data_IF_542717809128
#
_entry.id   IF_542717809128
#
_cell.length_a   1.000
_cell.length_b   1.000
_cell.length_c   1.000
_cell.angle_alpha   90.00
_cell.angle_beta   90.00
_cell.angle_gamma   90.00
#
_symmetry.space_group_name_H-M   'P 1'
#
loop_
_entity.id
_entity.type
_entity.pdbx_description
1 polymer ?
#
# COMPACT_ATOMS: atom_id res chain seq x y z
N UNK A 1 -24.81 -59.25 -21.48
CA UNK A 1 -23.92 -58.75 -22.50
C UNK A 1 -22.92 -59.02 -22.42
N UNK A 2 -21.93 -59.25 -23.77
CA UNK A 2 -20.68 -59.53 -24.03
C UNK A 2 -19.65 -58.41 -24.65
N UNK A 3 -18.67 -58.30 -24.04
CA UNK A 3 -17.48 -57.27 -24.45
C UNK A 3 -16.96 -57.38 -26.09
N UNK A 4 -16.70 -56.27 -26.77
CA UNK A 4 -16.54 -56.80 -27.83
C UNK A 4 -14.86 -56.36 -27.82
N UNK A 5 -13.76 -57.14 -28.51
CA UNK A 5 -12.69 -57.31 -28.62
C UNK A 5 -12.45 -56.14 -29.85
N UNK A 6 -11.18 -55.56 -29.37
CA UNK A 6 -10.50 -54.86 -30.73
C UNK A 6 -10.02 -54.77 -31.66
N UNK A 7 -10.13 -55.29 -32.86
CA UNK A 7 -9.27 -55.54 -34.13
C UNK A 7 -7.66 -54.98 -34.32
N UNK A 8 -6.65 -55.59 -34.06
CA UNK A 8 -5.10 -55.47 -34.80
C UNK A 8 -5.33 -55.05 -36.09
N UNK A 9 -5.14 -54.01 -36.22
CA UNK A 9 -4.91 -53.37 -38.48
C UNK A 9 -3.34 -53.72 -38.64
N UNK A 10 -3.42 -54.58 -39.24
CA UNK A 10 -1.79 -55.43 -39.79
C UNK A 10 -1.59 -54.24 -40.80
N UNK A 11 -0.53 -53.43 -40.82
CA UNK A 11 -0.20 -52.84 -42.25
C UNK A 11 0.66 -53.79 -43.03
N UNK A 12 0.02 -54.29 -43.99
CA UNK A 12 0.68 -54.65 -45.48
C UNK A 12 0.95 -54.13 -46.77
N UNK A 13 2.22 -53.44 -46.12
CA UNK A 13 3.65 -53.17 -47.39
C UNK A 13 4.73 -52.62 -46.39
N UNK A 14 6.17 -53.44 -47.39
CA UNK A 14 7.27 -52.86 -46.68
C UNK A 14 7.32 -51.20 -47.66
N UNK A 15 6.35 -50.97 -48.70
CA UNK A 15 6.80 -50.05 -49.40
C UNK A 15 5.73 -48.93 -49.04
N UNK A 16 5.03 -49.24 -47.77
CA UNK A 16 4.27 -47.78 -47.52
C UNK A 16 5.07 -47.35 -46.21
N UNK A 17 6.19 -47.98 -45.38
CA UNK A 17 6.95 -47.21 -44.73
C UNK A 17 8.04 -46.74 -45.10
N UNK A 18 8.74 -47.57 -45.84
CA UNK A 18 9.89 -46.61 -46.67
C UNK A 18 9.30 -45.72 -47.72
N UNK A 19 7.97 -45.45 -47.85
CA UNK A 19 7.95 -43.90 -48.18
C UNK A 19 7.68 -43.21 -47.66
N UNK A 20 6.94 -43.76 -46.26
CA UNK A 20 6.90 -42.77 -44.98
C UNK A 20 8.23 -41.59 -44.20
N UNK A 21 8.92 -42.77 -44.42
CA UNK A 21 10.51 -42.51 -44.08
C UNK A 21 11.25 -41.53 -45.33
N UNK A 22 11.11 -41.87 -46.35
CA UNK A 22 11.42 -41.25 -47.57
C UNK A 22 11.24 -39.13 -47.24
N UNK A 23 9.61 -39.01 -46.95
CA UNK A 23 9.10 -38.03 -47.21
C UNK A 23 9.14 -37.48 -45.72
N UNK A 24 9.34 -37.66 -44.50
CA UNK A 24 10.60 -37.11 -43.36
C UNK A 24 12.09 -37.15 -43.85
N UNK A 25 12.98 -37.65 -44.60
CA UNK A 25 14.30 -37.47 -44.43
C UNK A 25 14.63 -36.30 -45.20
N UNK A 26 13.80 -35.82 -46.34
CA UNK A 26 13.87 -35.04 -47.61
C UNK A 26 13.00 -33.66 -47.59
N UNK A 27 12.14 -33.46 -46.22
CA UNK A 27 10.80 -32.33 -46.21
C UNK A 27 11.99 -31.85 -44.83
N UNK A 28 11.89 -32.48 -43.75
CA UNK A 28 12.61 -31.67 -42.74
C UNK A 28 13.96 -31.14 -42.70
N UNK A 29 14.91 -31.46 -43.32
CA UNK A 29 16.10 -30.45 -43.52
C UNK A 29 15.55 -29.10 -44.45
N UNK A 30 14.49 -28.66 -45.08
CA UNK A 30 14.74 -27.84 -45.78
C UNK A 30 13.26 -26.94 -45.18
N UNK A 31 13.00 -27.35 -44.33
CA UNK A 31 12.04 -26.38 -42.84
C UNK A 31 13.10 -25.86 -42.09
N UNK A 32 14.33 -26.12 -41.77
CA UNK A 32 15.26 -25.91 -41.07
C UNK A 32 16.37 -24.53 -41.79
N UNK A 33 16.56 -25.13 -42.84
CA UNK A 33 17.53 -23.76 -43.96
C UNK A 33 16.53 -22.51 -44.48
N UNK A 34 14.87 -22.43 -44.61
CA UNK A 34 13.97 -21.30 -44.57
C UNK A 34 14.15 -20.54 -43.36
N UNK A 35 14.38 -20.71 -42.29
CA UNK A 35 14.52 -19.86 -41.08
C UNK A 35 15.19 -19.09 -40.70
N UNK A 36 15.69 -17.88 -41.24
CA UNK A 36 17.21 -17.10 -41.32
C UNK A 36 17.19 -17.21 -39.21
N UNK A 37 18.08 -17.79 -38.69
CA UNK A 37 18.61 -17.60 -37.36
C UNK A 37 18.76 -15.76 -37.21
N UNK A 38 17.53 -15.87 -35.72
CA UNK A 38 17.52 -14.32 -35.42
C UNK A 38 18.99 -14.04 -35.25
N UNK A 39 19.40 -12.90 -36.05
CA UNK A 39 20.51 -12.33 -35.75
C UNK A 39 20.35 -11.56 -34.52
N UNK A 40 21.20 -12.28 -33.53
CA UNK A 40 21.17 -11.37 -32.33
C UNK A 40 21.79 -9.72 -32.49
N UNK A 41 20.95 -8.86 -32.99
CA UNK A 41 21.52 -7.45 -32.94
C UNK A 41 21.41 -7.05 -31.11
N UNK A 42 22.75 -6.41 -31.24
CA UNK A 42 23.31 -5.85 -30.15
C UNK A 42 22.52 -4.42 -29.98
N UNK A 43 21.26 -4.39 -30.03
CA UNK A 43 20.60 -2.95 -30.13
C UNK A 43 20.71 -2.79 -28.73
N UNK A 44 21.40 -1.68 -27.79
CA UNK A 44 21.67 -1.31 -26.85
C UNK A 44 20.30 -0.94 -26.14
N UNK A 45 19.27 -1.86 -25.36
CA UNK A 45 18.23 -1.95 -24.87
C UNK A 45 18.58 -0.95 -24.03
N UNK A 46 17.75 0.47 -23.90
CA UNK A 46 18.08 1.78 -22.94
C UNK A 46 18.26 1.19 -21.56
N UNK A 47 19.57 1.08 -21.49
CA UNK A 47 19.91 0.68 -19.71
C UNK A 47 19.11 1.85 -19.06
N UNK A 48 17.43 1.22 -18.38
CA UNK A 48 17.06 2.09 -17.25
C UNK A 48 17.86 2.20 -16.31
N UNK A 49 18.33 2.91 -16.06
CA UNK A 49 19.54 3.50 -15.30
C UNK A 49 18.90 2.90 -14.09
N UNK A 50 19.06 2.06 -13.26
CA UNK A 50 18.67 1.59 -12.16
C UNK A 50 19.94 1.95 -10.71
N UNK A 51 20.12 3.06 -10.35
CA UNK A 51 20.69 3.60 -9.93
C UNK A 51 20.80 2.76 -8.43
N UNK A 52 22.29 2.38 -8.40
CA UNK A 52 22.25 1.35 -7.16
C UNK A 52 21.57 2.21 -5.96
N UNK A 53 20.71 1.78 -4.94
CA UNK A 53 20.16 2.19 -3.95
C UNK A 53 21.58 2.76 -3.10
N UNK A 54 21.64 4.12 -2.77
CA UNK A 54 22.98 4.18 -1.84
C UNK A 54 22.91 2.94 -0.54
N UNK A 55 24.16 2.99 -0.27
CA UNK A 55 24.49 1.96 0.72
C UNK A 55 23.50 2.69 2.21
N UNK A 56 22.60 2.67 2.42
CA UNK A 56 21.54 2.91 3.46
C UNK A 56 20.21 3.17 3.44
N UNK A 57 19.91 2.64 2.26
CA UNK A 57 17.81 2.79 1.82
C UNK A 57 17.54 1.60 2.17
N UNK A 58 16.82 1.03 2.90
CA UNK A 58 15.94 -0.54 2.59
C UNK A 58 14.94 -0.20 1.27
N UNK A 59 15.29 0.35 0.09
CA UNK A 59 14.49 -0.59 -0.98
C UNK A 59 13.24 -1.62 -0.64
N UNK A 60 12.32 -0.80 -0.19
CA UNK A 60 11.52 -1.95 0.00
C UNK A 60 10.67 -2.61 -1.44
N UNK A 61 10.94 -3.55 -2.03
CA UNK A 61 10.58 -3.74 -3.41
C UNK A 61 9.02 -3.95 -3.79
N UNK A 62 8.76 -3.38 -4.40
CA UNK A 62 7.34 -3.42 -4.13
C UNK A 62 6.55 -4.94 -4.40
N UNK A 63 7.20 -5.45 -4.94
CA UNK A 63 6.91 -6.76 -5.60
C UNK A 63 6.96 -7.86 -4.34
N UNK A 64 7.43 -7.31 -3.16
CA UNK A 64 7.29 -7.90 -2.13
C UNK A 64 5.85 -8.25 -1.51
N UNK A 65 5.05 -7.66 -2.66
CA UNK A 65 2.87 -7.05 -1.81
C UNK A 65 2.64 -8.26 -2.22
N UNK A 66 2.92 -8.96 -3.88
CA UNK A 66 2.18 -9.73 -4.34
C UNK A 66 2.32 -11.01 -4.09
N UNK A 67 3.02 -11.67 -3.92
CA UNK A 67 3.13 -13.40 -3.47
C UNK A 67 2.27 -13.78 -2.04
N UNK A 68 2.35 -15.43 -2.39
CA UNK A 68 0.98 -15.95 -1.80
C UNK A 68 1.70 -15.49 0.08
N UNK A 69 1.04 -16.57 0.82
CA UNK A 69 0.79 -16.59 2.45
C UNK A 69 1.96 -17.33 2.55
N UNK A 70 2.83 -17.09 3.60
CA UNK A 70 4.40 -17.78 4.17
C UNK A 70 4.10 -18.61 5.02
N UNK A 71 3.14 -18.27 6.06
CA UNK A 71 3.21 -18.88 6.75
C UNK A 71 2.34 -20.03 7.63
N UNK A 72 2.40 -21.36 8.29
CA UNK A 72 1.65 -22.45 8.20
C UNK A 72 0.48 -22.25 8.77
N UNK A 73 -0.69 -23.09 8.97
CA UNK A 73 -1.83 -23.43 9.53
C UNK A 73 -1.13 -23.26 11.29
N UNK A 74 -2.10 -22.69 11.94
CA UNK A 74 -2.30 -22.02 13.36
C UNK A 74 -3.53 -22.82 13.68
N UNK A 75 -3.03 -24.36 14.00
CA UNK A 75 -4.07 -24.97 14.85
C UNK A 75 -4.59 -24.91 16.02
N UNK A 76 -3.62 -24.05 17.17
CA UNK A 76 -4.63 -24.09 18.64
C UNK A 76 -5.49 -23.31 18.36
N UNK A 77 -6.68 -23.14 18.95
CA UNK A 77 -7.86 -22.15 18.88
C UNK A 77 -7.75 -20.99 19.61
N UNK A 78 -7.31 -21.16 20.75
CA UNK A 78 -7.01 -20.26 21.97
C UNK A 78 -5.80 -18.88 21.44
N UNK A 79 -4.60 -19.55 21.05
CA UNK A 79 -3.63 -18.83 20.44
C UNK A 79 -4.19 -17.73 19.31
N UNK A 80 -4.74 -18.58 18.28
CA UNK A 80 -5.32 -17.92 17.20
C UNK A 80 -6.30 -16.62 17.37
N UNK A 81 -7.27 -16.69 18.26
CA UNK A 81 -7.79 -15.67 18.84
C UNK A 81 -7.59 -14.80 19.91
N UNK A 82 -6.33 -14.88 20.30
CA UNK A 82 -5.55 -13.99 21.04
C UNK A 82 -4.87 -13.18 20.45
N UNK A 83 -3.88 -13.52 18.92
CA UNK A 83 -3.40 -13.48 18.06
C UNK A 83 -4.47 -12.04 16.80
N UNK A 84 -5.78 -12.79 16.96
CA UNK A 84 -6.57 -12.14 16.49
C UNK A 84 -6.70 -10.59 16.97
N UNK A 85 -7.20 -10.87 18.35
CA UNK A 85 -7.96 -9.95 19.18
C UNK A 85 -6.60 -9.04 18.98
N UNK A 86 -5.44 -9.18 19.38
CA UNK A 86 -4.57 -8.19 19.12
C UNK A 86 -3.84 -7.46 17.67
N UNK A 87 -4.36 -8.20 16.85
CA UNK A 87 -4.03 -7.63 15.40
C UNK A 87 -4.89 -6.67 15.03
N UNK A 88 -6.25 -7.35 15.54
CA UNK A 88 -7.40 -6.00 14.96
C UNK A 88 -7.57 -4.84 15.98
N UNK A 89 -6.72 -4.69 16.78
CA UNK A 89 -6.38 -3.82 18.33
C UNK A 89 -5.06 -2.75 17.42
N UNK A 90 -4.09 -3.80 17.07
CA UNK A 90 -3.48 -3.17 16.40
C UNK A 90 -3.73 -2.02 14.96
N UNK A 91 -4.98 -2.76 14.10
CA UNK A 91 -5.31 -2.29 13.12
C UNK A 91 -6.08 -1.51 13.24
N UNK A 92 -6.62 -1.03 14.20
CA UNK A 92 -7.55 -0.21 14.38
C UNK A 92 -6.87 1.18 15.07
N UNK A 93 -6.15 0.68 15.54
CA UNK A 93 -5.39 1.87 16.45
C UNK A 93 -4.62 2.37 15.15
N UNK A 94 -3.87 2.14 14.36
CA UNK A 94 -3.05 2.55 13.45
C UNK A 94 -4.30 3.56 12.31
N UNK A 95 -5.16 3.44 12.27
CA UNK A 95 -5.91 3.73 11.48
C UNK A 95 -6.74 4.96 12.41
N UNK A 96 -7.24 4.31 13.61
CA UNK A 96 -7.25 5.88 14.12
C UNK A 96 -6.07 6.97 14.34
N UNK A 97 -5.14 6.64 14.08
CA UNK A 97 -4.04 7.39 14.10
C UNK A 97 -3.63 8.04 12.69
N UNK A 98 -4.30 7.38 11.74
CA UNK A 98 -3.81 7.71 10.28
C UNK A 98 -3.66 9.27 10.11
N UNK A 99 -3.12 9.82 9.20
CA UNK A 99 -3.36 11.22 8.93
C UNK A 99 -4.51 11.58 8.52
N UNK A 100 -5.30 12.65 8.96
CA UNK A 100 -6.17 13.16 8.03
C UNK A 100 -6.12 13.83 6.71
N UNK A 101 -5.27 13.98 6.31
CA UNK A 101 -4.89 14.73 4.99
C UNK A 101 -3.25 13.62 4.56
N UNK A 102 -3.05 12.52 4.39
CA UNK A 102 -2.02 11.52 4.32
C UNK A 102 -1.50 11.82 3.04
N UNK A 103 -0.23 12.28 2.87
CA UNK A 103 0.88 12.30 1.92
C UNK A 103 0.99 10.79 0.61
N UNK A 104 1.18 10.97 -0.43
CA UNK A 104 1.22 10.37 -1.12
C UNK A 104 2.15 8.85 -0.85
N UNK A 105 3.09 8.94 -0.51
CA UNK A 105 4.39 7.97 0.54
C UNK A 105 4.05 7.22 1.51
N UNK A 106 2.95 7.69 2.41
CA UNK A 106 2.05 7.95 3.91
C UNK A 106 0.94 6.60 3.73
N UNK A 107 0.33 7.12 1.90
CA UNK A 107 -0.83 6.53 1.29
C UNK A 107 -0.35 4.91 0.85
N UNK A 108 0.94 4.69 0.10
CA UNK A 108 1.65 3.86 -0.45
C UNK A 108 2.36 2.71 0.92
N UNK A 109 2.81 3.59 1.74
CA UNK A 109 3.33 2.71 3.07
C UNK A 109 2.25 1.64 3.63
N UNK A 110 1.00 2.35 3.88
CA UNK A 110 0.07 1.47 4.74
C UNK A 110 -0.29 0.77 3.99
N UNK A 111 -0.62 1.00 2.34
CA UNK A 111 -1.10 -0.64 1.56
C UNK A 111 -0.40 -1.49 1.42
N UNK A 112 1.29 -1.19 1.23
CA UNK A 112 2.35 -2.15 1.20
C UNK A 112 2.08 -2.59 2.33
N UNK A 113 2.26 -2.06 4.08
CA UNK A 113 2.23 -2.97 5.23
C UNK A 113 0.63 -3.67 4.95
N UNK A 114 -0.34 -3.41 4.81
CA UNK A 114 -1.33 -4.43 5.03
C UNK A 114 -1.15 -5.25 4.07
N UNK A 115 -1.12 -5.14 2.60
CA UNK A 115 -0.59 -6.54 1.86
C UNK A 115 0.39 -7.66 2.53
N UNK A 116 1.99 -6.83 2.74
CA UNK A 116 2.48 -7.47 3.51
C UNK A 116 2.04 -8.46 5.04
N UNK A 117 1.30 -7.63 5.50
CA UNK A 117 0.14 -8.27 6.78
C UNK A 117 -0.02 -9.60 6.31
N UNK A 118 -0.64 -9.63 5.19
CA UNK A 118 -1.72 -10.86 4.79
C UNK A 118 -0.63 -11.86 4.16
N UNK A 119 0.55 -11.61 3.89
CA UNK A 119 1.54 -12.65 3.84
C UNK A 119 2.47 -13.10 4.64
N UNK A 120 2.24 -13.07 5.78
CA UNK A 120 2.88 -12.87 6.84
C UNK A 120 2.52 -13.21 8.35
N UNK A 121 1.22 -12.77 7.93
CA UNK A 121 0.52 -13.20 9.20
C UNK A 121 0.52 -14.45 9.88
N UNK A 122 0.34 -14.71 11.53
CA UNK A 122 1.14 -16.41 11.60
C UNK A 122 0.16 -17.04 11.38
N UNK A 123 -1.38 -16.66 11.05
CA UNK A 123 -2.17 -18.05 10.88
C UNK A 123 -2.42 -18.10 9.50
N UNK A 124 -1.83 -19.35 8.91
CA UNK A 124 -1.46 -19.33 6.86
C UNK A 124 -3.11 -19.25 6.57
N UNK A 125 -3.77 -19.97 7.05
CA UNK A 125 -5.40 -20.44 6.50
C UNK A 125 -6.50 -18.78 6.87
N UNK A 126 -5.90 -17.91 8.05
CA UNK A 126 -6.23 -16.77 8.13
C UNK A 126 -5.92 -15.66 7.17
N UNK A 127 -4.62 -15.87 7.06
CA UNK A 127 -3.69 -15.09 6.04
C UNK A 127 -4.23 -15.11 4.60
N UNK A 128 -4.74 -16.78 4.15
CA UNK A 128 -5.36 -16.87 2.57
C UNK A 128 -6.45 -16.25 2.34
N UNK A 129 -7.48 -16.57 3.65
CA UNK A 129 -8.91 -16.05 3.37
C UNK A 129 -8.59 -14.13 3.57
N UNK A 130 -7.53 -13.38 4.33
CA UNK A 130 -7.45 -12.47 4.35
C UNK A 130 -6.93 -11.86 2.77
N UNK A 131 -6.34 -12.39 2.25
CA UNK A 131 -5.54 -12.34 1.00
C UNK A 131 -6.70 -12.48 -0.61
N UNK A 132 -7.56 -13.05 -0.23
CA UNK A 132 -8.77 -13.64 -0.89
C UNK A 132 -9.79 -11.93 -0.66
N UNK A 133 -9.77 -11.86 0.59
CA UNK A 133 -10.43 -10.83 1.05
C UNK A 133 -10.40 -9.31 0.40
N UNK A 134 -9.02 -9.15 0.45
CA UNK A 134 -7.97 -8.15 -0.17
C UNK A 134 -8.41 -7.69 -1.48
N UNK A 135 -8.56 -8.40 -2.58
CA UNK A 135 -8.91 -8.91 -3.91
C UNK A 135 -9.79 -7.97 -3.57
N UNK A 136 -11.16 -7.93 -3.17
CA UNK A 136 -12.50 -8.02 -3.61
C UNK A 136 -12.83 -6.20 -2.30
N UNK A 137 -11.69 -6.24 -1.54
CA UNK A 137 -12.10 -4.90 -0.96
C UNK A 137 -10.29 -4.43 -0.42
N UNK A 138 -10.13 -3.83 -1.49
CA UNK A 138 -8.84 -3.46 -1.37
C UNK A 138 -8.97 -2.36 0.00
N UNK A 139 -7.59 -1.64 0.55
CA UNK A 139 -7.50 -0.91 1.66
C UNK A 139 -7.59 0.28 0.83
N UNK A 140 -8.33 1.50 1.36
CA UNK A 140 -8.71 2.46 0.81
C UNK A 140 -8.14 3.50 2.17
N UNK A 141 -7.01 4.61 1.76
CA UNK A 141 -6.15 4.81 2.77
C UNK A 141 -6.22 6.54 2.03
N UNK A 142 -7.15 6.95 1.73
CA UNK A 142 -7.02 8.59 1.31
C UNK A 142 -7.41 9.37 2.35
N UNK A 143 -7.73 8.90 4.04
CA UNK A 143 -7.92 10.00 4.97
C UNK A 143 -7.77 8.59 5.75
N UNK A 144 -7.74 9.39 7.20
CA UNK A 144 -7.89 8.40 8.71
C UNK A 144 -9.40 8.00 8.38
N UNK A 145 -10.48 8.65 8.57
CA UNK A 145 -12.16 7.93 8.16
C UNK A 145 -12.14 7.00 6.71
N UNK A 146 -11.55 7.30 5.94
CA UNK A 146 -11.29 5.88 4.82
C UNK A 146 -10.74 4.64 5.34
N UNK A 147 -9.83 5.02 5.61
CA UNK A 147 -9.12 3.84 6.50
C UNK A 147 -9.58 3.29 7.87
N UNK A 148 -9.97 3.79 8.60
CA UNK A 148 -10.95 3.09 9.66
C UNK A 148 -12.14 2.77 9.56
N UNK A 149 -12.83 3.31 8.72
CA UNK A 149 -13.78 2.74 8.09
C UNK A 149 -13.47 1.23 7.38
N UNK A 150 -12.71 1.06 6.38
CA UNK A 150 -12.35 -0.21 5.57
C UNK A 150 -12.32 -1.07 7.00
N UNK A 151 -11.34 -0.47 7.59
CA UNK A 151 -11.20 -1.93 8.79
C UNK A 151 -11.52 -2.30 9.48
N UNK A 152 -13.34 -1.86 10.08
CA UNK A 152 -14.48 -1.89 10.27
C UNK A 152 -14.81 -2.39 9.41
N UNK A 153 -15.58 -2.56 8.24
CA UNK A 153 -16.03 -3.17 6.94
C UNK A 153 -15.47 -4.56 7.28
N UNK A 154 -14.26 -4.70 6.97
CA UNK A 154 -13.29 -6.10 6.74
C UNK A 154 -13.47 -6.35 7.89
N UNK A 155 -13.23 -5.91 9.22
CA UNK A 155 -13.31 -6.50 10.00
C UNK A 155 -14.76 -7.52 10.61
N UNK A 156 -15.47 -6.74 9.99
CA UNK A 156 -17.22 -7.12 10.06
C UNK A 156 -16.99 -8.67 9.18
N UNK A 157 -16.80 -8.13 7.85
CA UNK A 157 -16.48 -9.52 6.74
C UNK A 157 -15.83 -10.79 8.01
N UNK A 158 -15.11 -10.37 8.75
CA UNK A 158 -14.62 -11.40 9.43
C UNK A 158 -15.33 -12.16 10.09
N UNK A 159 -15.99 -10.74 10.94
CA UNK A 159 -17.55 -11.10 12.11
C UNK A 159 -18.36 -12.16 11.77
N UNK A 160 -18.85 -11.76 10.30
CA UNK A 160 -20.16 -12.63 9.62
C UNK A 160 -19.43 -14.03 9.26
N UNK A 161 -18.52 -14.25 8.62
CA UNK A 161 -17.66 -15.70 8.16
C UNK A 161 -17.60 -16.44 9.77
N UNK A 162 -17.41 -15.64 10.70
CA UNK A 162 -16.82 -16.59 12.29
C UNK A 162 -18.53 -16.41 13.10
N UNK A 163 -19.52 -16.13 12.39
CA UNK A 163 -20.95 -16.11 13.22
C UNK A 163 -20.98 -15.34 14.24
N UNK A 164 -20.23 -14.18 14.37
CA UNK A 164 -20.44 -12.97 15.23
C UNK A 164 -20.96 -12.03 14.84
N UNK A 165 -21.82 -11.35 16.19
CA UNK A 165 -22.16 -9.91 15.50
C UNK A 165 -21.11 -8.84 15.12
N UNK A 166 -22.42 -8.25 14.44
CA UNK A 166 -21.58 -7.05 13.63
C UNK A 166 -21.15 -5.54 14.01
N UNK A 167 -20.36 -5.23 14.33
CA UNK A 167 -19.96 -4.09 14.98
C UNK A 167 -20.36 -2.85 14.31
N UNK A 168 -21.48 -1.70 14.96
CA UNK A 168 -21.57 -0.52 14.55
C UNK A 168 -20.51 -0.13 14.61
N UNK A 169 -19.95 0.31 12.83
CA UNK A 169 -18.78 1.35 12.36
C UNK A 169 -18.62 2.72 12.71
N UNK A 170 -20.13 3.34 13.08
CA UNK A 170 -20.49 4.33 13.70
C UNK A 170 -20.10 5.25 14.82
N UNK A 171 -19.68 4.29 15.84
CA UNK A 171 -19.29 4.41 17.14
C UNK A 171 -17.71 4.07 17.11
N UNK A 172 -17.01 3.37 16.20
CA UNK A 172 -15.16 3.74 16.19
C UNK A 172 -14.38 4.93 16.66
N UNK A 173 -15.18 6.19 16.89
CA UNK A 173 -14.31 6.73 17.31
C UNK A 173 -14.49 6.93 18.74
N UNK A 174 -15.34 6.57 19.57
CA UNK A 174 -15.56 5.95 20.86
C UNK A 174 -14.62 4.96 21.36
N UNK A 175 -14.70 4.15 20.71
CA UNK A 175 -13.54 3.11 21.08
C UNK A 175 -12.60 2.80 21.00
N UNK A 176 -12.16 3.36 19.64
CA UNK A 176 -11.06 3.52 19.37
C UNK A 176 -10.20 5.01 19.09
N UNK A 177 -10.13 5.87 20.05
CA UNK A 177 -9.58 7.21 20.45
C UNK A 177 -8.39 7.05 20.05
N UNK A 178 -8.59 8.31 18.97
CA UNK A 178 -7.07 8.63 18.23
C UNK A 178 -5.94 8.59 19.09
N UNK A 179 -6.21 8.68 20.77
CA UNK A 179 -4.99 8.89 21.63
C UNK A 179 -4.30 10.26 21.11
N UNK A 180 -4.43 10.74 20.70
CA UNK A 180 -3.75 12.37 19.72
C UNK A 180 -3.58 13.10 21.55
N UNK A 181 -2.74 13.19 21.67
CA UNK A 181 -2.44 14.26 23.12
C UNK A 181 -3.82 15.05 22.78
N UNK A 182 -4.55 15.42 23.83
CA UNK A 182 -5.59 16.27 23.93
C UNK A 182 -4.97 17.14 23.64
N UNK A 183 -5.39 18.40 23.63
CA UNK A 183 -4.62 19.99 23.93
C UNK A 183 -5.48 20.09 25.02
N UNK A 184 -4.46 20.48 26.27
CA UNK A 184 -4.62 20.51 27.42
C UNK A 184 -6.17 20.85 27.78
N UNK A 185 -7.01 20.18 28.29
CA UNK A 185 -8.34 20.68 29.16
C UNK A 185 -8.15 21.96 29.84
N UNK A 186 -8.76 22.69 29.69
CA UNK A 186 -8.87 24.12 30.46
C UNK A 186 -8.58 23.61 32.34
N UNK A 187 -7.97 23.44 32.40
CA UNK A 187 -7.35 23.14 33.85
C UNK A 187 -6.07 22.35 34.21
N UNK A 188 -5.68 21.38 33.32
CA UNK A 188 -3.91 20.77 33.60
C UNK A 188 -3.06 21.43 32.87
N UNK A 189 -2.96 22.85 32.95
CA UNK A 189 -1.89 23.40 32.48
C UNK A 189 -0.88 23.75 33.93
N UNK A 190 0.26 23.15 33.72
CA UNK A 190 0.99 23.64 34.86
C UNK A 190 1.60 24.98 35.02
N UNK A 191 1.88 25.60 35.88
CA UNK A 191 2.29 27.24 36.18
C UNK A 191 3.93 27.07 34.93
N UNK A 192 4.51 26.27 34.73
CA UNK A 192 5.56 26.60 34.16
C UNK A 192 5.28 26.50 32.57
N UNK A 193 4.21 25.75 32.32
CA UNK A 193 3.60 25.87 30.75
C UNK A 193 3.00 27.17 30.62
N UNK A 194 2.15 27.50 31.36
CA UNK A 194 1.66 28.53 31.03
C UNK A 194 2.45 29.60 30.86
N UNK A 195 3.59 30.22 31.64
CA UNK A 195 4.75 30.97 31.15
C UNK A 195 5.40 31.11 30.08
N UNK A 196 5.39 29.44 29.59
CA UNK A 196 6.00 29.69 27.79
C UNK A 196 5.17 29.69 26.69
N UNK A 197 3.83 29.61 27.17
CA UNK A 197 2.56 29.99 26.12
C UNK A 197 2.83 31.70 26.40
N UNK A 198 2.62 32.15 27.71
CA UNK A 198 2.59 33.90 27.56
C UNK A 198 3.93 34.58 26.77
N UNK A 199 5.30 33.70 27.10
CA UNK A 199 5.55 34.40 26.47
C UNK A 199 5.69 34.24 24.82
N UNK A 200 5.28 32.95 24.27
CA UNK A 200 4.69 32.84 22.81
C UNK A 200 4.37 33.97 22.38
N UNK A 201 3.07 34.22 23.16
CA UNK A 201 2.27 35.01 22.95
C UNK A 201 2.47 36.60 22.82
N UNK A 202 3.47 37.04 23.72
CA UNK A 202 3.99 38.28 24.04
C UNK A 202 5.16 38.30 22.63
N UNK A 203 5.41 37.12 21.82
CA UNK A 203 6.43 37.40 21.28
C UNK A 203 5.52 37.36 19.36
N UNK A 204 4.35 37.14 19.06
CA UNK A 204 3.67 37.53 18.12
C UNK A 204 2.75 38.49 18.52
N UNK A 205 2.49 39.40 19.99
CA UNK A 205 2.08 40.74 19.70
C UNK A 205 3.25 41.51 19.33
N UNK A 206 4.63 41.09 19.77
CA UNK A 206 5.69 42.64 19.25
C UNK A 206 6.58 42.58 18.10
N UNK A 207 5.96 41.06 17.50
CA UNK A 207 6.31 40.90 15.84
C UNK A 207 4.91 41.72 15.04
N UNK A 208 3.75 41.64 15.72
CA UNK A 208 2.46 42.74 15.03
C UNK A 208 2.47 44.03 14.63
N UNK A 209 3.20 44.43 16.38
CA UNK A 209 3.77 45.98 16.66
C UNK A 209 4.53 46.13 15.22
N UNK A 210 5.59 45.57 15.45
CA UNK A 210 6.87 45.09 14.23
C UNK A 210 6.53 45.78 13.09
N UNK A 211 5.79 44.71 12.32
CA UNK A 211 4.51 44.90 11.10
C UNK A 211 3.79 46.31 11.23
N UNK A 212 3.53 46.21 11.84
CA UNK A 212 2.65 47.54 11.74
C UNK A 212 3.20 49.15 12.17
N UNK A 213 4.14 49.17 12.62
CA UNK A 213 5.35 50.17 12.65
C UNK A 213 6.06 50.45 10.98
N UNK A 214 6.25 49.05 10.68
CA UNK A 214 6.80 48.99 9.36
C UNK A 214 6.11 49.28 8.28
N UNK A 215 4.89 49.43 8.17
CA UNK A 215 3.86 50.03 7.36
C UNK A 215 3.76 51.58 7.46
N UNK A 216 3.88 51.83 9.02
CA UNK A 216 3.37 53.24 9.31
C UNK A 216 4.72 53.69 8.66
N UNK A 217 6.44 53.36 8.69
CA UNK A 217 7.37 54.30 8.26
C UNK A 217 7.18 54.09 7.05
N UNK A 218 6.39 53.41 5.76
CA UNK A 218 6.34 52.99 4.75
C UNK A 218 5.53 54.05 3.75
N UNK A 219 4.43 54.11 4.78
CA UNK A 219 3.54 55.44 4.40
C UNK A 219 4.10 57.00 4.43
N UNK A 220 5.06 56.99 5.61
CA UNK A 220 5.60 58.81 5.60
C UNK A 220 6.43 58.62 4.58
N UNK A 221 7.31 57.62 4.37
CA UNK A 221 8.04 57.80 3.05
C UNK A 221 7.76 57.83 1.82
N UNK A 222 6.46 57.46 1.43
CA UNK A 222 5.48 58.04 0.59
C UNK A 222 5.07 59.36 0.56
N UNK A 223 4.49 59.92 1.43
CA UNK A 223 4.18 61.13 1.53
C UNK A 223 5.39 61.97 1.37
N UNK A 224 6.17 61.84 1.93
CA UNK A 224 7.75 63.09 1.94
C UNK A 224 8.04 62.72 0.03
N UNK A 225 8.03 61.82 -0.33
CA UNK A 225 8.50 61.70 -1.58
C UNK A 225 7.67 62.16 -2.85
N UNK A 226 6.17 61.66 -2.62
CA UNK A 226 4.81 63.08 -3.29
C UNK A 226 5.27 64.20 -3.00
N UNK A 227 6.22 65.09 -2.32
CA UNK A 227 5.63 66.19 -2.09
C UNK A 227 6.96 66.97 -2.75
N UNK A 228 7.78 66.38 -2.85
CA UNK A 228 8.81 66.75 -4.20
C UNK A 228 8.45 66.64 -5.20
N UNK A 229 7.53 66.36 -5.88
CA UNK A 229 7.48 66.56 -6.96
C UNK A 229 5.82 67.61 -7.47
N UNK A 230 5.28 67.98 -6.63
CA UNK A 230 4.50 69.39 -6.63
C UNK A 230 4.90 70.22 -6.64
N UNK A 231 6.33 71.04 -6.43
CA UNK A 231 7.15 72.45 -6.30
C UNK A 231 7.95 72.31 -7.55
N UNK A 232 8.02 71.46 -9.17
CA UNK A 232 8.75 71.90 -10.05
C UNK A 232 7.73 72.52 -11.16
#
# INVERSE_FOLDING_TARGET
MSPAIPRRIRLKSPLAIIALCFIGLVTIPSLFFLNPKPTFSLQEQPQQQRSSPAKGDIYVDPSLSEGGVIMPQLGNATAKAELGRATWKLLHTMASRYPLKPKPDERAAVKQWIYLLSRLYPCGECADHFQEMLKQHPPQTSSRASLSNWTCSVHNIVNIRLGKPEFDCSTLADVYKCGCADEPEEGDVRPADAAAAGLVEGIDALAALASSQRDRDTIVDSVENGQGDARR
#
